data_IF_165737907211
#
_entry.id   IF_165737907211
#
_cell.length_a   1.000
_cell.length_b   1.000
_cell.length_c   1.000
_cell.angle_alpha   90.00
_cell.angle_beta   90.00
_cell.angle_gamma   90.00
#
_symmetry.space_group_name_H-M   'P 1'
#
loop_
_entity.id
_entity.type
_entity.pdbx_description
1 polymer ?
#
# COMPACT_ATOMS: atom_id res chain seq x y z
N UNK A 1 3.61 7.58 -24.97
CA UNK A 1 4.06 6.97 -25.01
C UNK A 1 3.64 5.71 -24.66
N UNK A 2 3.39 5.02 -24.62
CA UNK A 2 3.11 4.86 -23.80
C UNK A 2 3.12 4.37 -22.68
N UNK A 3 2.20 4.08 -22.17
CA UNK A 3 2.10 3.28 -21.18
C UNK A 3 2.13 2.25 -20.78
N UNK A 4 2.40 0.89 -22.18
CA UNK A 4 1.71 -0.21 -22.06
C UNK A 4 2.58 -0.84 -21.24
N UNK A 5 4.05 -0.53 -20.37
CA UNK A 5 4.54 -1.21 -19.34
C UNK A 5 3.96 -0.47 -18.22
N UNK A 6 3.86 0.49 -17.91
CA UNK A 6 3.61 1.16 -16.73
C UNK A 6 1.78 0.63 -16.08
N UNK A 7 0.88 1.10 -16.97
CA UNK A 7 -0.32 0.33 -16.71
C UNK A 7 -0.02 -1.01 -15.74
N UNK A 8 0.79 -1.77 -16.95
CA UNK A 8 0.51 -3.52 -15.76
C UNK A 8 1.59 -3.01 -14.87
N UNK A 9 2.30 -2.40 -14.90
CA UNK A 9 2.93 -2.30 -13.30
C UNK A 9 2.20 -1.71 -12.46
N UNK A 10 1.16 -0.88 -12.49
CA UNK A 10 0.38 -0.57 -11.80
C UNK A 10 -0.30 -1.36 -10.98
N UNK A 11 -0.78 -2.07 -12.02
CA UNK A 11 -1.67 -3.26 -11.71
C UNK A 11 -0.98 -4.29 -10.40
N UNK A 12 0.20 -4.57 -10.62
CA UNK A 12 0.78 -5.23 -9.83
C UNK A 12 1.04 -4.39 -8.34
N UNK A 13 1.13 -3.29 -8.87
CA UNK A 13 1.14 -2.59 -7.58
C UNK A 13 -0.20 -2.68 -6.62
N UNK A 14 -1.18 -2.16 -7.53
CA UNK A 14 -2.67 -2.90 -6.84
C UNK A 14 -2.59 -3.96 -6.28
N UNK A 15 -2.00 -5.18 -6.67
CA UNK A 15 -2.32 -6.64 -6.12
C UNK A 15 -1.30 -6.02 -5.05
N UNK A 16 -0.20 -5.68 -4.59
CA UNK A 16 0.85 -5.99 -3.91
C UNK A 16 0.00 -4.97 -2.78
N UNK A 17 -0.53 -4.52 -2.95
CA UNK A 17 -1.61 -3.36 -1.80
C UNK A 17 -2.48 -4.07 -1.65
N UNK A 18 -3.17 -4.71 -1.88
CA UNK A 18 -4.14 -5.64 -1.57
C UNK A 18 -3.46 -6.96 -0.99
N UNK A 19 -2.07 -7.56 -0.90
CA UNK A 19 -1.43 -8.77 -0.32
C UNK A 19 -1.22 -7.85 1.15
N UNK A 20 -0.61 -7.11 0.88
CA UNK A 20 -0.02 -5.86 2.25
C UNK A 20 -1.13 -5.79 3.29
N UNK A 21 -2.63 -5.72 2.63
CA UNK A 21 -3.86 -5.84 3.76
C UNK A 21 -3.89 -6.40 3.98
N UNK A 22 -3.67 -8.12 3.58
CA UNK A 22 -4.20 -9.12 3.91
C UNK A 22 -3.26 -9.66 4.68
N UNK A 23 -2.03 -9.22 4.56
CA UNK A 23 -0.68 -9.76 5.56
C UNK A 23 -0.94 -8.83 7.17
N UNK A 24 -1.16 -7.82 6.74
CA UNK A 24 -1.75 -7.16 8.23
C UNK A 24 -2.96 -7.46 8.96
N UNK A 25 -3.45 -8.33 8.88
CA UNK A 25 -4.65 -8.71 8.99
C UNK A 25 -4.08 -9.94 9.97
N UNK A 26 -3.24 -11.22 9.42
CA UNK A 26 -2.68 -11.89 9.85
C UNK A 26 -1.52 -11.54 11.18
N UNK A 27 -0.95 -10.23 10.54
CA UNK A 27 -0.03 -9.88 11.79
C UNK A 27 -0.69 -9.58 12.90
N UNK A 28 -2.01 -9.04 12.96
CA UNK A 28 -2.49 -8.07 13.99
C UNK A 28 -3.10 -9.44 14.58
N UNK A 29 -3.71 -10.29 14.12
CA UNK A 29 -4.42 -11.49 14.34
C UNK A 29 -3.41 -12.31 15.38
N UNK A 30 -1.78 -11.93 15.45
CA UNK A 30 -0.69 -13.06 15.83
C UNK A 30 -0.03 -11.99 17.58
N UNK A 31 -0.66 -10.32 17.05
CA UNK A 31 -0.50 -9.39 18.01
C UNK A 31 -1.09 -9.34 19.55
N UNK A 32 -0.81 -10.56 20.35
CA UNK A 32 -1.84 -10.82 21.18
C UNK A 32 -0.38 -10.73 22.36
N UNK A 33 -1.01 -11.25 23.59
CA UNK A 33 0.51 -10.53 24.95
C UNK A 33 -0.08 -9.71 25.49
N UNK A 34 1.23 -8.68 26.36
CA UNK A 34 1.43 -7.47 26.59
C UNK A 34 1.46 -6.56 26.10
N UNK A 35 2.29 -6.99 25.05
CA UNK A 35 2.63 -5.68 23.91
C UNK A 35 1.85 -5.69 22.44
N UNK A 36 0.99 -6.62 23.00
CA UNK A 36 -0.09 -7.09 21.23
C UNK A 36 -0.92 -5.57 20.71
N UNK A 37 -1.44 -4.79 21.67
CA UNK A 37 -1.92 -3.60 21.67
C UNK A 37 -0.74 -2.53 20.86
N UNK A 38 0.73 -2.37 21.17
CA UNK A 38 1.40 -1.53 20.81
C UNK A 38 1.81 -1.76 19.27
N UNK A 39 2.04 -3.51 19.19
CA UNK A 39 2.41 -3.93 18.01
C UNK A 39 1.74 -3.85 17.48
N UNK A 40 0.27 -3.92 17.47
CA UNK A 40 -1.03 -3.93 16.17
C UNK A 40 -1.24 -2.61 16.04
N UNK A 41 -0.55 -1.45 17.00
CA UNK A 41 -0.98 -0.01 16.71
C UNK A 41 0.54 0.50 15.71
N UNK A 42 1.64 -0.28 16.12
CA UNK A 42 2.72 0.22 15.37
C UNK A 42 2.22 -0.18 13.44
N UNK A 43 1.94 -1.51 13.53
CA UNK A 43 2.03 -2.78 12.17
C UNK A 43 0.91 -1.69 11.44
N UNK A 44 -0.45 -1.23 12.39
CA UNK A 44 -1.40 -0.25 11.42
C UNK A 44 -0.72 0.54 10.91
N UNK A 45 -0.32 1.68 11.80
CA UNK A 45 0.43 2.81 11.45
C UNK A 45 1.50 2.69 9.67
N UNK A 46 2.05 1.48 10.31
CA UNK A 46 3.58 1.26 9.34
C UNK A 46 2.75 0.91 7.67
N UNK A 47 1.67 -0.29 7.94
CA UNK A 47 0.72 -0.66 6.69
C UNK A 47 0.30 0.47 6.05
N UNK A 48 -0.51 1.44 6.41
CA UNK A 48 -1.22 2.47 6.35
C UNK A 48 -0.48 2.86 5.52
N UNK A 49 0.39 3.97 5.73
CA UNK A 49 1.66 4.21 4.96
C UNK A 49 2.38 4.10 3.87
N UNK A 50 2.24 2.63 4.04
CA UNK A 50 2.96 1.57 3.15
C UNK A 50 1.27 1.74 1.91
N UNK A 51 0.72 1.27 2.25
CA UNK A 51 -0.38 0.79 1.39
C UNK A 51 -0.57 2.50 0.86
N UNK A 52 -0.69 3.47 1.13
CA UNK A 52 -1.05 4.86 0.53
C UNK A 52 0.36 5.33 -0.15
N UNK A 53 1.53 4.90 0.18
CA UNK A 53 2.55 5.41 -0.80
C UNK A 53 2.43 4.24 -2.13
N UNK A 54 2.16 3.20 -2.44
CA UNK A 54 1.94 2.04 -3.33
C UNK A 54 0.36 2.79 -4.48
N UNK A 55 -0.56 3.08 -3.44
CA UNK A 55 -1.53 3.96 -4.37
C UNK A 55 -1.10 4.79 -4.82
N UNK A 56 -0.50 5.48 -4.32
CA UNK A 56 -0.08 6.64 -5.17
C UNK A 56 1.11 6.68 -6.52
N UNK A 57 2.12 5.43 -6.21
CA UNK A 57 2.50 5.42 -7.24
C UNK A 57 1.74 4.32 -8.62
N UNK A 58 0.47 3.57 -7.89
CA UNK A 58 -0.38 3.21 -8.59
C UNK A 58 -0.69 4.42 -9.30
N UNK A 59 -1.15 5.52 -9.17
CA UNK A 59 -2.23 6.34 -9.55
C UNK A 59 -1.26 7.05 -10.55
N UNK A 60 0.27 7.06 -10.63
CA UNK A 60 1.43 8.41 -10.97
C UNK A 60 1.24 7.26 -12.35
N UNK A 61 1.51 6.11 -12.13
CA UNK A 61 2.21 5.27 -13.50
C UNK A 61 0.50 4.87 -14.44
N UNK A 62 -0.43 5.26 -14.12
CA UNK A 62 -1.67 5.32 -14.86
C UNK A 62 -1.77 7.07 -15.07
N UNK A 63 -1.05 7.88 -14.81
CA UNK A 63 -1.64 9.04 -15.13
C UNK A 63 -2.28 10.12 -14.23
N UNK A 64 -3.01 8.97 -13.29
CA UNK A 64 -4.30 9.75 -12.66
C UNK A 64 -3.75 10.62 -11.23
N UNK A 65 -2.88 10.61 -10.71
CA UNK A 65 -2.49 11.20 -9.41
C UNK A 65 -3.13 12.36 -9.84
N UNK A 66 -3.65 12.87 -8.19
CA UNK A 66 -3.91 14.07 -7.90
C UNK A 66 -2.80 15.42 -8.26
N UNK A 67 -1.40 14.89 -8.17
CA UNK A 67 -0.47 16.28 -8.12
C UNK A 67 0.03 15.82 -9.62
N UNK A 68 -0.47 15.44 -10.11
CA UNK A 68 0.41 15.33 -11.56
C UNK A 68 0.82 16.27 -11.94
N UNK A 69 0.11 17.46 -11.73
CA UNK A 69 0.56 19.10 -12.28
C UNK A 69 1.57 19.54 -11.58
N UNK A 70 1.70 19.19 -10.10
CA UNK A 70 2.51 19.59 -9.87
C UNK A 70 3.43 20.08 -9.56
N UNK A 71 4.25 19.80 -10.94
CA UNK A 71 5.11 20.08 -10.88
C UNK A 71 5.79 20.86 -11.75
#
# INVERSE_FOLDING_TARGET
VTDDGLAALADEIDALAERLADRSLELLRRAVGDDGEAVAARTERVVTRARRALERASALLRGTGPDDDAD
#
